data_IF_560002126815
#
_entry.id   IF_560002126815
#
_cell.length_a   1.000
_cell.length_b   1.000
_cell.length_c   1.000
_cell.angle_alpha   90.00
_cell.angle_beta   90.00
_cell.angle_gamma   90.00
#
_symmetry.space_group_name_H-M   'P 1'
#
loop_
_entity.id
_entity.type
_entity.pdbx_description
1 polymer ?
#
# COMPACT_ATOMS: atom_id res chain seq x y z
N UNK A 1 8.61 13.07 21.17
CA UNK A 1 7.10 13.04 20.32
C UNK A 1 6.57 14.12 21.08
N UNK A 2 5.65 14.41 19.95
CA UNK A 2 4.60 15.75 19.86
C UNK A 2 3.22 15.63 20.32
N UNK A 3 3.10 14.87 21.81
CA UNK A 3 1.99 13.54 22.08
C UNK A 3 0.71 14.85 21.84
N UNK A 4 0.50 16.04 22.52
CA UNK A 4 -0.21 16.78 22.12
C UNK A 4 -0.98 16.87 20.69
N UNK A 5 -0.31 16.82 19.74
CA UNK A 5 -0.13 17.36 18.05
C UNK A 5 -0.96 15.90 17.48
N UNK A 6 -0.35 15.04 18.48
CA UNK A 6 -0.76 13.20 18.33
C UNK A 6 -2.48 12.98 18.70
N UNK A 7 -2.72 13.32 20.07
CA UNK A 7 -3.85 13.42 20.56
C UNK A 7 -5.03 14.19 19.74
N UNK A 8 -4.68 15.78 19.53
CA UNK A 8 -6.03 16.48 19.05
C UNK A 8 -5.69 16.14 17.66
N UNK A 9 -4.99 15.36 16.72
CA UNK A 9 -5.31 14.72 15.56
C UNK A 9 -6.35 13.36 15.43
N UNK A 10 -6.08 13.08 16.64
CA UNK A 10 -7.01 11.72 16.56
C UNK A 10 -8.04 11.68 17.71
N UNK A 11 -8.18 13.07 18.12
CA UNK A 11 -9.92 13.32 18.66
C UNK A 11 -10.59 14.02 17.96
N UNK A 12 -10.37 14.17 16.65
CA UNK A 12 -10.76 14.27 15.73
C UNK A 12 -12.34 13.28 15.13
N UNK A 13 -13.48 13.25 15.31
CA UNK A 13 -14.37 12.51 15.02
C UNK A 13 -14.42 11.94 13.60
N UNK A 14 -14.07 12.62 12.32
CA UNK A 14 -14.07 11.87 11.11
C UNK A 14 -13.09 11.48 10.90
N UNK A 15 -11.79 11.49 11.70
CA UNK A 15 -10.29 10.87 11.67
C UNK A 15 -10.67 9.46 12.27
N UNK A 16 -11.37 9.46 13.05
CA UNK A 16 -11.78 8.03 14.20
C UNK A 16 -12.69 7.10 13.37
N UNK A 17 -13.61 8.02 12.68
CA UNK A 17 -14.53 7.08 11.58
C UNK A 17 -13.38 6.60 10.93
N UNK A 18 -12.78 6.93 9.82
CA UNK A 18 -12.42 6.87 8.53
C UNK A 18 -11.29 5.81 9.24
N UNK A 19 -10.75 5.76 10.45
CA UNK A 19 -9.51 4.30 11.16
C UNK A 19 -10.41 3.27 11.74
N UNK A 20 -11.92 3.20 12.27
CA UNK A 20 -12.28 2.46 12.10
C UNK A 20 -13.25 1.75 11.16
N UNK A 21 -13.71 2.12 9.96
CA UNK A 21 -13.87 1.59 8.72
C UNK A 21 -13.07 0.89 8.40
N UNK A 22 -11.97 1.31 8.05
CA UNK A 22 -10.72 0.70 7.33
C UNK A 22 -10.11 -0.49 7.91
N UNK A 23 -10.25 -0.39 9.42
CA UNK A 23 -9.42 -1.46 10.70
C UNK A 23 -10.85 -2.26 10.54
N UNK A 24 -11.93 -2.54 10.49
CA UNK A 24 -12.41 -3.50 9.98
C UNK A 24 -12.46 -4.54 8.89
N UNK A 25 -11.97 -6.15 9.86
CA UNK A 25 -11.65 -7.04 9.56
C UNK A 25 -10.35 -6.94 8.74
N UNK A 26 -9.34 -6.25 9.92
CA UNK A 26 -8.07 -6.13 9.68
C UNK A 26 -7.28 -6.40 11.03
N UNK A 27 -6.02 -6.97 10.69
CA UNK A 27 -5.43 -7.06 11.85
C UNK A 27 -5.14 -5.49 12.51
N UNK A 28 -5.32 -4.54 13.54
CA UNK A 28 -4.59 -3.49 13.40
C UNK A 28 -3.91 -3.45 14.75
N UNK A 29 -2.47 -2.76 14.41
CA UNK A 29 -1.47 -2.37 15.93
C UNK A 29 -1.36 -0.98 15.52
N UNK A 30 -0.80 -1.10 17.09
CA UNK A 30 0.10 0.53 17.50
C UNK A 30 1.26 0.48 16.87
N UNK A 31 1.52 1.32 16.59
CA UNK A 31 3.13 1.85 16.35
C UNK A 31 3.56 2.80 16.61
N UNK A 32 4.97 2.85 17.35
CA UNK A 32 5.40 4.11 18.69
C UNK A 32 5.99 4.73 18.06
N UNK A 33 6.57 5.71 18.58
CA UNK A 33 7.71 6.26 18.13
C UNK A 33 9.06 6.15 17.52
N UNK A 34 9.31 5.30 18.15
CA UNK A 34 10.76 4.32 17.50
C UNK A 34 10.82 3.43 16.57
N UNK A 35 9.19 3.28 16.02
CA UNK A 35 9.59 2.27 14.86
C UNK A 35 8.75 1.07 15.75
N UNK A 36 8.95 0.73 17.16
CA UNK A 36 8.62 -0.43 17.66
C UNK A 36 6.78 -0.97 17.18
N UNK A 37 6.23 -1.99 17.37
CA UNK A 37 5.15 -2.10 16.95
C UNK A 37 4.55 -2.67 18.36
N UNK A 38 3.29 -2.44 18.47
CA UNK A 38 2.23 -3.16 19.37
C UNK A 38 2.56 -4.86 19.71
N UNK A 39 1.54 -5.44 19.96
CA UNK A 39 1.24 -6.53 20.68
C UNK A 39 0.67 -7.40 19.32
N UNK A 40 0.43 -8.28 18.91
CA UNK A 40 -0.23 -8.69 17.95
C UNK A 40 -0.67 -10.13 18.41
N UNK A 41 -2.04 -10.66 17.86
CA UNK A 41 -3.06 -9.61 17.11
C UNK A 41 -3.57 -9.10 18.30
N UNK A 42 -4.45 -7.90 17.33
CA UNK A 42 -5.01 -7.03 18.18
C UNK A 42 -6.01 -6.02 16.79
N UNK A 43 -6.91 -5.10 17.40
CA UNK A 43 -8.00 -5.15 16.55
C UNK A 43 -8.55 -3.24 17.33
N UNK A 44 -9.01 -2.36 16.07
CA UNK A 44 -9.62 -1.41 16.83
C UNK A 44 -11.35 -1.71 16.47
N UNK A 45 -11.98 -1.40 17.63
CA UNK A 45 -13.45 -1.82 17.15
C UNK A 45 -14.23 -0.21 17.34
N UNK A 46 -14.04 0.89 18.51
CA UNK A 46 -14.70 1.48 18.94
C UNK A 46 -13.44 3.11 18.77
N UNK A 47 -14.53 3.81 18.52
CA UNK A 47 -13.39 5.13 18.81
C UNK A 47 -12.46 5.33 19.99
N UNK A 48 -13.04 4.82 22.01
CA UNK A 48 -12.30 4.79 22.57
C UNK A 48 -11.58 3.90 22.47
N UNK A 49 -10.81 2.91 21.74
CA UNK A 49 -9.88 2.07 21.58
C UNK A 49 -8.70 3.36 20.85
N UNK A 50 -8.77 3.80 19.86
CA UNK A 50 -7.62 4.55 19.42
C UNK A 50 -7.68 6.11 20.21
N UNK A 51 -7.88 6.60 21.14
CA UNK A 51 -8.02 7.64 21.96
C UNK A 51 -6.95 6.79 23.22
N UNK A 52 -7.42 5.25 23.66
CA UNK A 52 -6.30 4.54 25.15
C UNK A 52 -5.52 4.18 24.27
N UNK A 53 -5.37 4.08 22.97
CA UNK A 53 -4.19 3.51 22.50
C UNK A 53 -3.18 4.85 22.36
N UNK A 54 -3.43 6.13 22.07
CA UNK A 54 -2.41 7.06 21.80
C UNK A 54 -2.35 7.51 23.16
N UNK A 55 -3.04 7.39 23.95
CA UNK A 55 -2.81 7.57 25.43
C UNK A 55 -1.68 6.85 26.39
N UNK A 56 -1.74 5.59 25.53
CA UNK A 56 -0.52 4.98 26.03
C UNK A 56 0.96 4.47 24.70
N UNK A 57 1.02 5.57 24.00
CA UNK A 57 2.20 6.31 23.39
C UNK A 57 2.13 5.72 22.10
N UNK A 58 0.93 5.24 21.52
CA UNK A 58 0.37 5.42 19.81
C UNK A 58 0.61 6.23 19.38
N UNK A 59 1.64 6.28 17.89
CA UNK A 59 1.60 7.62 17.11
C UNK A 59 0.71 7.14 15.80
N UNK A 60 0.96 6.17 15.14
CA UNK A 60 0.55 5.37 13.94
C UNK A 60 -0.19 3.96 14.42
N UNK A 61 -1.44 3.42 13.34
CA UNK A 61 -1.51 2.74 13.50
C UNK A 61 -1.66 2.32 12.01
N UNK A 62 -1.10 0.77 12.07
CA UNK A 62 -0.97 -0.14 11.15
C UNK A 62 -1.84 -1.27 10.68
N UNK A 63 -2.70 -1.77 9.68
CA UNK A 63 -3.64 -2.44 9.24
C UNK A 63 -2.95 -3.39 8.52
N UNK A 64 -3.35 -4.82 8.15
CA UNK A 64 -2.92 -6.15 7.64
C UNK A 64 -3.65 -5.80 6.08
N UNK A 65 -3.19 -6.48 4.97
CA UNK A 65 -3.30 -5.93 3.72
C UNK A 65 -5.00 -6.92 3.77
N UNK A 66 -4.27 -8.36 4.03
CA UNK A 66 -5.27 -9.33 4.53
C UNK A 66 -6.77 -8.87 5.07
N UNK A 67 -7.35 -9.23 5.00
CA UNK A 67 -9.09 -8.89 6.06
C UNK A 67 -9.34 -10.70 6.49
N UNK A 68 -9.85 -11.13 7.44
CA UNK A 68 -9.79 -12.09 8.35
C UNK A 68 -11.35 -11.80 8.81
N UNK A 69 -11.67 -12.68 9.28
CA UNK A 69 -13.26 -12.96 10.04
C UNK A 69 -13.19 -12.55 11.15
N UNK A 70 -12.14 -13.33 11.93
CA UNK A 70 -11.69 -12.69 13.31
C UNK A 70 -10.36 -12.73 13.51
N UNK A 71 -9.96 -11.67 13.44
CA UNK A 71 -8.20 -11.18 13.43
C UNK A 71 -7.46 -11.47 14.70
N UNK A 72 -8.37 -11.36 16.08
CA UNK A 72 -7.80 -12.16 17.18
C UNK A 72 -7.75 -13.18 17.25
N UNK A 73 -7.62 -14.54 16.46
CA UNK A 73 -7.51 -15.59 16.61
C UNK A 73 -6.19 -16.03 15.72
N UNK A 74 -5.64 -14.93 14.90
CA UNK A 74 -4.35 -15.56 14.34
C UNK A 74 -3.33 -15.29 15.33
N UNK A 75 -2.30 -16.34 14.83
CA UNK A 75 -1.40 -16.78 15.73
C UNK A 75 -0.26 -16.40 14.36
N UNK A 76 1.10 -16.33 15.08
CA UNK A 76 2.28 -16.75 14.49
C UNK A 76 2.94 -17.96 13.76
N UNK A 77 2.09 -19.34 14.63
CA UNK A 77 2.55 -20.59 14.47
C UNK A 77 1.64 -21.25 12.94
N UNK A 78 0.20 -20.34 13.08
CA UNK A 78 -0.75 -20.71 11.85
C UNK A 78 -0.12 -21.58 10.46
N UNK A 79 -1.03 -22.94 10.03
CA UNK A 79 -0.36 -22.66 9.00
C UNK A 79 -1.30 -21.80 7.82
N UNK A 80 -0.51 -22.47 6.38
CA UNK A 80 -1.40 -21.29 5.39
C UNK A 80 -3.22 -22.16 5.41
N UNK A 81 -3.03 -23.49 5.57
CA UNK A 81 -4.73 -23.42 5.40
C UNK A 81 -5.62 -23.19 7.04
N UNK A 82 -4.83 -22.62 7.97
CA UNK A 82 -5.76 -22.13 8.66
C UNK A 82 -5.94 -20.45 9.05
N UNK A 83 -4.68 -19.42 7.86
CA UNK A 83 -4.91 -18.33 7.74
C UNK A 83 -6.09 -18.69 6.60
N UNK A 84 -6.27 -19.44 5.82
CA UNK A 84 -7.13 -19.30 4.57
C UNK A 84 -8.49 -19.70 5.43
N UNK A 85 -8.87 -20.58 5.78
CA UNK A 85 -9.96 -20.27 6.16
C UNK A 85 -10.50 -19.39 7.82
N UNK A 86 -9.35 -18.46 7.91
CA UNK A 86 -10.28 -17.07 8.47
C UNK A 86 -9.83 -15.86 7.36
N UNK A 87 -9.11 -16.13 6.46
CA UNK A 87 -9.16 -14.98 5.67
C UNK A 87 -9.98 -14.75 4.77
N UNK A 88 -11.16 -13.30 4.53
CA UNK A 88 -12.36 -13.41 3.84
C UNK A 88 -11.71 -13.23 2.63
N UNK A 89 -10.86 -12.29 2.50
CA UNK A 89 -10.10 -11.49 1.73
C UNK A 89 -8.80 -10.72 1.51
N UNK A 90 -8.63 -10.08 0.56
CA UNK A 90 -7.14 -9.32 0.92
C UNK A 90 -7.18 -8.75 -0.50
N UNK A 91 -6.06 -6.96 -0.28
CA UNK A 91 -6.83 -6.01 -1.30
C UNK A 91 -5.43 -6.32 -1.81
N UNK A 92 -5.58 -5.85 -3.27
CA UNK A 92 -3.86 -5.37 -3.63
C UNK A 92 -3.29 -4.56 -3.46
N UNK A 93 -2.54 -4.24 -2.77
CA UNK A 93 -1.36 -3.19 -1.74
C UNK A 93 -0.41 -2.98 -3.06
N UNK A 94 -0.24 -1.94 -3.92
CA UNK A 94 0.76 -2.05 -4.39
C UNK A 94 1.97 -0.30 -3.62
N UNK A 95 3.30 -0.76 -3.17
CA UNK A 95 3.72 0.39 -2.24
C UNK A 95 5.39 0.44 -3.38
N UNK A 96 5.11 1.62 -4.01
CA UNK A 96 6.38 2.03 -4.82
C UNK A 96 7.14 2.91 -3.50
N UNK A 97 8.03 2.07 -3.13
CA UNK A 97 9.01 2.95 -2.52
C UNK A 97 10.32 3.39 -2.69
N UNK A 98 10.44 4.95 -2.70
CA UNK A 98 11.93 5.43 -3.28
C UNK A 98 12.09 6.99 -2.15
N UNK A 99 13.34 7.27 -2.21
CA UNK A 99 13.53 8.58 -1.00
C UNK A 99 12.90 9.57 -1.93
N UNK A 100 13.33 9.64 -3.36
CA UNK A 100 13.08 11.06 -3.87
C UNK A 100 11.12 10.82 -4.31
N UNK A 101 10.88 12.22 -4.05
CA UNK A 101 9.43 12.15 -4.66
C UNK A 101 8.65 12.59 -5.79
N UNK A 102 9.39 13.04 -6.67
CA UNK A 102 8.96 13.26 -8.02
C UNK A 102 9.77 12.32 -8.74
N UNK A 103 10.13 11.01 -8.25
CA UNK A 103 10.13 9.87 -8.77
C UNK A 103 8.83 9.12 -8.65
N UNK A 104 8.81 9.07 -7.04
CA UNK A 104 7.77 8.61 -6.29
C UNK A 104 6.04 8.52 -7.04
N UNK A 105 6.38 9.98 -7.25
CA UNK A 105 4.56 10.54 -8.39
C UNK A 105 5.03 9.87 -9.34
N UNK A 106 5.91 9.92 -10.81
CA UNK A 106 6.20 9.57 -11.82
C UNK A 106 6.16 7.89 -11.34
N UNK A 107 6.11 7.12 -10.70
CA UNK A 107 6.35 5.91 -10.52
C UNK A 107 3.90 5.54 -10.09
N UNK A 108 3.96 6.58 -9.44
CA UNK A 108 2.74 6.05 -9.22
C UNK A 108 1.66 6.64 -9.92
N UNK A 109 1.76 7.10 -10.93
CA UNK A 109 1.19 7.64 -12.22
C UNK A 109 1.13 6.45 -13.42
N UNK A 110 2.88 5.41 -13.61
CA UNK A 110 2.32 4.67 -14.35
C UNK A 110 1.52 3.51 -14.33
N UNK A 111 1.61 3.49 -12.74
CA UNK A 111 1.08 2.54 -12.01
C UNK A 111 -0.31 2.66 -12.23
N UNK A 112 -1.11 3.76 -11.96
CA UNK A 112 -2.20 4.29 -11.90
C UNK A 112 -2.79 3.83 -13.75
N UNK A 113 -1.57 4.43 -14.77
CA UNK A 113 -2.07 4.17 -16.28
C UNK A 113 -2.16 2.82 -16.45
N UNK A 114 -1.24 1.76 -15.54
CA UNK A 114 -1.84 0.26 -15.92
C UNK A 114 -2.96 0.04 -15.34
N UNK A 115 -3.56 0.12 -14.45
CA UNK A 115 -4.55 -0.29 -13.63
C UNK A 115 -5.57 0.25 -14.73
N UNK A 116 -5.74 1.44 -15.19
CA UNK A 116 -6.69 2.18 -16.37
C UNK A 116 -6.69 1.44 -17.68
N UNK A 117 -5.80 0.92 -18.28
CA UNK A 117 -5.85 0.51 -19.17
C UNK A 117 -5.79 -0.88 -19.14
N UNK A 118 -5.73 -1.75 -17.98
CA UNK A 118 -6.69 -3.02 -17.56
C UNK A 118 -7.96 -3.16 -17.51
N UNK A 119 -8.51 -1.85 -17.41
CA UNK A 119 -10.29 -1.85 -17.19
C UNK A 119 -10.28 -1.26 -15.68
N UNK A 120 -9.06 -1.44 -14.48
CA UNK A 120 -9.53 -1.34 -13.62
C UNK A 120 -10.20 0.23 -12.95
N UNK A 121 -10.97 0.76 -12.44
CA UNK A 121 -12.13 1.70 -12.02
C UNK A 121 -11.72 2.19 -10.45
N UNK A 122 -11.94 0.73 -9.98
CA UNK A 122 -12.37 0.85 -8.20
C UNK A 122 -10.29 0.94 -7.70
N UNK A 123 -9.46 1.86 -8.10
CA UNK A 123 -8.73 1.57 -7.21
C UNK A 123 -8.87 3.39 -6.09
N UNK A 124 -7.65 3.32 -5.62
CA UNK A 124 -7.43 4.50 -4.60
C UNK A 124 -6.10 4.76 -4.29
N UNK A 125 -5.64 6.05 -4.28
CA UNK A 125 -3.85 6.51 -3.89
C UNK A 125 -4.04 7.49 -2.53
N UNK A 126 -3.19 6.84 -1.76
CA UNK A 126 -2.81 7.56 -0.69
C UNK A 126 -1.14 7.97 -0.65
N UNK A 127 -1.44 9.40 -0.34
CA UNK A 127 0.43 9.94 0.29
C UNK A 127 0.23 8.79 1.67
N UNK A 128 1.72 8.06 1.77
CA UNK A 128 2.15 7.19 2.65
C UNK A 128 2.32 7.85 4.20
N UNK A 129 2.20 9.16 4.09
CA UNK A 129 3.27 9.61 5.11
C UNK A 129 4.29 10.01 5.12
N UNK A 130 5.20 9.67 4.65
CA UNK A 130 6.34 8.79 4.15
C UNK A 130 7.37 9.91 3.12
N UNK A 131 7.68 8.87 2.40
CA UNK A 131 8.23 8.97 0.99
C UNK A 131 7.55 9.29 -0.28
N UNK A 132 6.47 7.94 -0.07
CA UNK A 132 5.63 7.61 -1.64
C UNK A 132 4.51 7.33 -1.33
N UNK A 133 3.69 6.96 -2.37
CA UNK A 133 2.17 7.15 -2.34
C UNK A 133 1.88 5.37 -2.60
N UNK A 134 0.59 4.91 -1.69
CA UNK A 134 0.38 3.76 -1.58
C UNK A 134 -0.67 3.56 -2.72
N UNK A 135 -1.22 2.62 -3.66
CA UNK A 135 -2.52 2.24 -4.44
C UNK A 135 -2.79 1.26 -3.73
N UNK A 136 -4.13 0.91 -3.88
CA UNK A 136 -5.10 -0.04 -3.59
C UNK A 136 -5.73 -0.46 -4.52
N UNK A 137 -6.47 -1.69 -5.14
CA UNK A 137 -7.45 -2.17 -5.47
C UNK A 137 -8.18 -2.98 -4.58
N UNK A 138 -9.40 -2.19 -4.01
CA UNK A 138 -9.98 -3.47 -3.03
C UNK A 138 -10.86 -5.04 -3.47
N UNK A 139 -10.31 -5.54 -2.44
CA UNK A 139 -10.60 -7.41 -2.82
C UNK A 139 -12.03 -7.46 -3.29
N UNK A 140 -13.10 -6.45 -3.31
CA UNK A 140 -14.14 -6.59 -4.01
C UNK A 140 -14.55 -6.63 -6.01
N UNK A 141 -13.11 -6.18 -6.22
CA UNK A 141 -12.77 -5.41 -7.89
C UNK A 141 -12.42 -7.17 -8.31
N UNK A 142 -11.66 -7.84 -7.56
CA UNK A 142 -11.14 -9.40 -7.87
C UNK A 142 -12.73 -10.03 -8.34
N UNK A 143 -11.56 -10.82 -9.03
CA UNK A 143 -12.65 -12.33 -9.35
C UNK A 143 -12.83 -12.99 -8.38
N UNK A 144 -14.12 -13.69 -8.00
CA UNK A 144 -14.50 -14.39 -6.96
C UNK A 144 -13.50 -15.58 -6.86
N UNK A 145 -13.43 -16.00 -8.23
CA UNK A 145 -12.80 -17.83 -8.20
C UNK A 145 -12.04 -17.41 -9.40
N UNK A 146 -10.84 -18.05 -9.09
CA UNK A 146 -9.73 -18.49 -10.57
C UNK A 146 -9.84 -20.23 -10.05
N UNK A 147 -9.81 -20.83 -11.59
CA UNK A 147 -9.56 -21.83 -11.45
C UNK A 147 -10.83 -22.62 -10.48
N UNK A 148 -12.07 -22.17 -10.30
CA UNK A 148 -12.42 -22.62 -9.02
C UNK A 148 -12.02 -22.91 -7.67
N UNK A 149 -11.11 -22.45 -7.20
CA UNK A 149 -10.43 -21.79 -6.66
C UNK A 149 -11.21 -20.51 -5.70
N UNK A 150 -11.16 -20.06 -4.30
CA UNK A 150 -11.61 -18.94 -4.23
C UNK A 150 -10.45 -17.69 -4.38
N UNK A 151 -10.52 -16.96 -4.71
CA UNK A 151 -9.50 -15.69 -4.53
C UNK A 151 -8.97 -15.16 -3.18
N UNK A 152 -9.80 -15.08 -2.53
CA UNK A 152 -9.37 -15.31 -0.85
C UNK A 152 -8.46 -16.53 -0.91
N UNK A 153 -8.27 -17.38 -0.98
CA UNK A 153 -7.05 -18.34 -0.60
C UNK A 153 -5.64 -18.22 -1.75
N UNK A 154 -5.55 -17.53 -2.93
CA UNK A 154 -4.79 -17.24 -3.51
C UNK A 154 -3.56 -16.28 -2.65
N UNK A 155 -3.46 -16.02 -1.35
CA UNK A 155 -2.71 -14.63 -0.86
C UNK A 155 -1.40 -16.02 -0.57
N UNK A 156 -0.34 -14.99 -0.58
CA UNK A 156 -0.10 -13.93 -1.29
C UNK A 156 0.32 -14.43 -2.94
N UNK A 157 0.62 -15.53 -3.75
CA UNK A 157 0.81 -16.02 -4.98
C UNK A 157 0.07 -15.15 -6.05
N UNK A 158 -0.82 -14.91 -5.77
CA UNK A 158 -1.73 -14.03 -7.01
C UNK A 158 -1.22 -12.54 -6.94
N UNK A 159 -1.08 -12.29 -5.34
CA UNK A 159 -0.24 -11.12 -5.72
C UNK A 159 0.67 -10.66 -6.34
N UNK A 160 1.69 -12.17 -5.68
CA UNK A 160 2.65 -11.60 -6.25
C UNK A 160 2.91 -11.47 -8.49
N UNK A 161 1.92 -12.18 -8.43
CA UNK A 161 1.92 -12.56 -9.96
C UNK A 161 1.37 -11.01 -10.89
N UNK A 162 0.50 -10.33 -9.81
CA UNK A 162 -0.35 -9.42 -10.36
C UNK A 162 0.96 -7.86 -10.02
N UNK A 163 1.85 -7.92 -9.12
CA UNK A 163 2.76 -7.11 -9.03
C UNK A 163 3.77 -7.08 -9.78
N UNK A 164 4.38 -8.36 -10.30
CA UNK A 164 5.46 -8.60 -10.97
C UNK A 164 5.05 -8.57 -12.59
N UNK A 165 3.65 -8.46 -12.57
CA UNK A 165 3.06 -8.36 -14.38
C UNK A 165 3.00 -6.85 -14.27
N UNK A 166 2.58 -5.81 -13.04
CA UNK A 166 2.56 -4.95 -13.23
C UNK A 166 4.25 -3.60 -13.34
N UNK A 167 4.64 -4.66 -12.74
CA UNK A 167 6.39 -4.20 -13.14
C UNK A 167 6.71 -4.70 -14.65
N UNK A 168 6.57 -5.17 -15.36
CA UNK A 168 6.55 -5.64 -16.54
C UNK A 168 6.11 -4.61 -17.30
N UNK A 169 4.90 -4.43 -17.40
CA UNK A 169 4.24 -3.35 -18.19
C UNK A 169 4.40 -2.55 -17.95
N UNK A 170 5.19 -1.69 -17.15
CA UNK A 170 5.32 -0.35 -17.23
C UNK A 170 6.62 -0.16 -16.87
N UNK A 171 7.59 -0.87 -17.05
CA UNK A 171 9.33 -1.36 -17.22
C UNK A 171 9.57 -0.11 -17.80
N UNK A 172 9.59 -0.02 -19.53
CA UNK A 172 9.55 0.44 -20.30
C UNK A 172 9.82 2.22 -20.58
N UNK A 173 8.64 2.28 -20.54
CA UNK A 173 7.82 3.79 -20.32
C UNK A 173 9.00 4.12 -18.81
N UNK A 174 8.28 3.50 -17.88
CA UNK A 174 9.30 4.31 -16.36
C UNK A 174 10.41 4.47 -16.59
N UNK A 175 11.17 3.51 -17.47
CA UNK A 175 12.72 3.74 -17.84
C UNK A 175 12.99 5.02 -19.03
N UNK A 176 11.89 4.98 -19.73
CA UNK A 176 12.23 6.32 -20.16
C UNK A 176 12.02 7.69 -19.58
N UNK A 177 10.86 7.53 -19.23
CA UNK A 177 10.21 9.34 -18.29
C UNK A 177 11.44 9.43 -16.76
N UNK A 178 12.20 8.40 -16.47
CA UNK A 178 13.10 8.38 -15.52
C UNK A 178 14.36 9.29 -16.08
N UNK A 179 14.50 8.52 -17.00
CA UNK A 179 15.73 9.57 -17.87
C UNK A 179 15.48 10.53 -18.61
N UNK A 180 14.52 10.83 -18.77
CA UNK A 180 13.78 11.87 -19.48
C UNK A 180 13.55 13.21 -18.15
N UNK A 181 13.30 12.35 -16.77
CA UNK A 181 13.69 13.09 -15.93
C UNK A 181 14.92 13.68 -15.28
N UNK A 182 15.81 12.44 -15.50
CA UNK A 182 16.94 12.94 -15.13
C UNK A 182 18.24 12.22 -15.66
N UNK A 183 19.60 12.24 -15.88
CA UNK A 183 20.89 11.17 -15.90
C UNK A 183 20.74 10.36 -14.88
N UNK A 184 21.36 9.36 -15.42
CA UNK A 184 21.15 7.79 -14.39
C UNK A 184 22.58 8.60 -13.11
N UNK A 185 23.47 9.50 -13.14
CA UNK A 185 24.19 9.83 -12.36
C UNK A 185 23.36 10.96 -11.02
N UNK A 186 22.87 11.84 -12.17
CA UNK A 186 21.61 12.62 -10.75
C UNK A 186 20.26 11.58 -9.92
N UNK A 187 20.03 10.97 -10.57
CA UNK A 187 19.11 9.43 -10.40
C UNK A 187 19.49 8.94 -9.01
N UNK A 188 21.01 8.56 -9.27
CA UNK A 188 21.74 7.84 -8.97
C UNK A 188 21.90 8.56 -6.97
N UNK A 189 22.49 9.55 -7.04
CA UNK A 189 22.39 10.90 -5.98
C UNK A 189 21.36 11.27 -5.72
N UNK A 190 20.36 11.73 -6.21
CA UNK A 190 18.69 11.75 -5.54
C UNK A 190 18.49 10.86 -5.00
N UNK A 191 18.57 9.47 -5.38
CA UNK A 191 17.98 8.40 -4.06
C UNK A 191 18.55 7.51 -3.51
N UNK A 192 20.19 8.18 -3.06
CA UNK A 192 21.26 7.45 -2.62
C UNK A 192 21.75 6.40 -2.64
N UNK A 193 21.65 5.71 -3.67
CA UNK A 193 21.54 4.47 -4.24
C UNK A 193 23.37 4.65 -5.27
N UNK A 194 24.42 3.83 -5.31
CA UNK A 194 25.26 3.89 -6.07
C UNK A 194 24.48 3.50 -7.64
N UNK A 195 25.81 3.78 -8.54
CA UNK A 195 24.87 3.77 -10.01
C UNK A 195 24.62 2.17 -10.60
N UNK A 196 25.90 1.13 -10.18
CA UNK A 196 26.38 -0.06 -10.11
C UNK A 196 24.53 -0.85 -9.72
N UNK A 197 24.27 -0.24 -8.22
CA UNK A 197 22.80 -0.47 -7.84
C UNK A 197 21.71 -0.43 -8.27
N UNK A 198 21.12 0.88 -9.46
CA UNK A 198 20.25 1.15 -10.20
C UNK A 198 20.77 0.72 -11.62
N UNK A 199 21.67 -0.24 -12.15
CA UNK A 199 22.02 -0.31 -13.23
C UNK A 199 21.87 -1.58 -13.40
N UNK A 200 21.69 -2.36 -15.30
CA UNK A 200 21.76 -3.98 -15.42
C UNK A 200 23.72 -3.73 -15.60
N UNK A 201 23.34 -5.01 -15.60
CA UNK A 201 25.38 -5.55 -16.21
C UNK A 201 25.58 -4.57 -17.26
N UNK A 202 24.57 -4.50 -18.05
CA UNK A 202 25.19 -3.84 -19.83
C UNK A 202 25.05 -1.79 -19.41
N UNK A 203 25.12 -1.57 -18.26
CA UNK A 203 25.01 -0.17 -17.43
C UNK A 203 24.08 0.53 -18.04
N UNK A 204 22.54 -0.04 -18.70
CA UNK A 204 21.35 0.44 -18.55
C UNK A 204 20.89 0.33 -17.14
N UNK A 205 19.58 1.71 -17.32
CA UNK A 205 18.52 2.25 -16.13
C UNK A 205 18.05 0.92 -15.60
N UNK A 206 18.01 0.47 -14.50
CA UNK A 206 17.04 -0.85 -14.49
C UNK A 206 15.57 0.01 -13.22
N UNK A 207 14.84 0.42 -13.89
CA UNK A 207 13.84 1.12 -12.95
C UNK A 207 13.20 0.42 -11.51
N UNK A 208 13.44 -0.81 -11.35
CA UNK A 208 13.19 -1.40 -10.10
C UNK A 208 13.77 -1.75 -9.23
N UNK A 209 14.98 -1.28 -9.78
CA UNK A 209 16.37 -1.06 -9.19
C UNK A 209 16.18 0.63 -8.33
N UNK A 210 15.61 1.30 -8.77
CA UNK A 210 15.58 2.67 -8.63
C UNK A 210 14.36 2.95 -7.33
N UNK A 211 13.28 2.37 -7.80
CA UNK A 211 11.98 2.46 -6.95
C UNK A 211 11.64 0.72 -6.77
N UNK A 212 12.05 0.78 -5.62
CA UNK A 212 11.11 -0.59 -4.46
C UNK A 212 9.79 -0.86 -4.37
N UNK A 213 9.49 -1.91 -5.51
CA UNK A 213 7.77 -2.60 -5.23
C UNK A 213 7.61 -3.72 -4.74
N UNK A 214 8.21 -4.51 -3.52
CA UNK A 214 8.22 -5.36 -2.68
C UNK A 214 6.97 -6.40 -2.97
N UNK A 215 6.63 -7.33 -2.90
CA UNK A 215 5.62 -8.01 -2.48
C UNK A 215 6.00 -8.75 -1.19
N UNK A 216 4.48 -8.89 -0.60
CA UNK A 216 4.12 -8.79 0.57
C UNK A 216 3.77 -10.74 1.16
N UNK A 217 4.40 -10.60 2.44
CA UNK A 217 4.24 -12.13 3.07
C UNK A 217 2.72 -12.01 3.89
N UNK A 218 2.67 -13.20 4.11
CA UNK A 218 1.00 -13.53 5.24
C UNK A 218 1.69 -11.85 6.47
N UNK A 219 0.28 -11.66 6.84
CA UNK A 219 0.08 -10.23 7.69
C UNK A 219 0.84 -9.37 7.80
N UNK A 220 1.34 -8.95 6.60
CA UNK A 220 2.07 -7.53 6.17
C UNK A 220 0.95 -6.56 6.39
N UNK A 221 1.70 -5.60 7.11
CA UNK A 221 1.17 -4.47 7.86
C UNK A 221 1.44 -3.12 7.29
N UNK A 222 0.34 -2.05 6.59
CA UNK A 222 0.62 -1.14 5.95
C UNK A 222 -0.28 0.25 6.39
N UNK A 223 0.83 1.25 6.64
CA UNK A 223 0.21 2.28 7.62
C UNK A 223 -1.23 2.70 6.69
N UNK A 224 -2.62 2.79 8.24
CA UNK A 224 -3.74 2.83 7.67
C UNK A 224 -4.01 4.32 7.13
N UNK A 225 -5.29 5.02 6.39
CA UNK A 225 -5.63 5.96 5.45
C UNK A 225 -5.72 6.90 7.41
N UNK A 226 -5.26 8.15 7.36
CA UNK A 226 -5.69 9.32 8.33
C UNK A 226 -4.30 8.67 9.36
N UNK A 227 -3.72 7.71 9.46
CA UNK A 227 -3.40 6.95 10.32
C UNK A 227 -1.85 8.43 10.05
N UNK A 228 -1.22 8.97 11.42
CA UNK A 228 0.19 9.70 11.88
C UNK A 228 1.21 8.68 10.97
N UNK A 229 2.14 9.34 10.25
CA UNK A 229 3.58 8.61 10.58
C UNK A 229 4.24 8.92 11.56
N UNK A 230 4.72 8.12 12.41
CA UNK A 230 5.82 7.60 13.32
C UNK A 230 6.69 8.86 13.93
N UNK A 231 7.48 9.18 12.67
CA UNK A 231 8.61 10.23 13.03
C UNK A 231 7.86 11.68 12.58
N UNK A 232 7.97 12.19 11.55
CA UNK A 232 7.59 12.81 11.00
C UNK A 232 5.88 13.70 11.27
N UNK A 233 5.29 13.00 11.60
CA UNK A 233 3.69 13.12 11.69
C UNK A 233 2.87 13.57 11.07
N UNK A 234 3.43 13.55 9.76
CA UNK A 234 2.22 13.75 8.36
C UNK A 234 1.24 13.00 8.34
N UNK A 235 0.16 13.21 7.99
CA UNK A 235 -1.13 11.80 7.65
C UNK A 235 -1.04 11.07 6.53
N UNK A 236 -1.11 9.67 6.62
CA UNK A 236 -1.07 9.20 5.31
C UNK A 236 -2.61 9.29 5.24
N UNK A 237 -2.42 10.36 4.02
CA UNK A 237 -3.50 11.35 3.13
C UNK A 237 -3.96 10.42 1.90
N UNK A 238 -5.51 9.81 2.22
CA UNK A 238 -6.09 9.56 0.43
C UNK A 238 -6.07 10.92 -0.43
N UNK A 239 -6.01 10.47 -1.55
CA UNK A 239 -5.90 11.63 -2.33
C UNK A 239 -6.36 11.12 -3.81
N UNK A 240 -7.44 12.26 -4.59
CA UNK A 240 -7.33 11.86 -5.91
C UNK A 240 -6.33 11.48 -6.97
N UNK A 241 -6.35 10.93 -7.85
CA UNK A 241 -5.33 10.15 -8.84
C UNK A 241 -4.96 11.37 -9.49
N UNK A 242 -6.00 12.19 -10.11
CA UNK A 242 -5.72 13.70 -10.77
C UNK A 242 -4.37 14.59 -9.97
N UNK A 243 -4.26 14.65 -8.86
CA UNK A 243 -3.95 15.57 -7.41
C UNK A 243 -2.23 14.75 -7.40
N UNK A 244 -2.13 13.72 -8.09
CA UNK A 244 -0.55 13.31 -7.02
C UNK A 244 0.37 14.04 -8.14
N UNK A 245 0.41 15.05 -9.78
CA UNK A 245 1.30 16.13 -10.10
C UNK A 245 1.29 17.13 -8.73
N UNK A 246 0.28 17.85 -8.66
CA UNK A 246 0.33 18.79 -8.07
C UNK A 246 0.43 18.88 -6.46
N UNK A 247 0.55 17.43 -5.64
CA UNK A 247 0.56 17.11 -4.36
C UNK A 247 1.86 17.86 -3.68
N UNK A 248 1.71 18.43 -2.59
CA UNK A 248 2.76 18.35 -1.88
C UNK A 248 2.50 18.04 -0.37
N UNK A 249 3.89 17.53 0.02
CA UNK A 249 4.08 16.66 1.65
C UNK A 249 2.96 17.88 2.98
N UNK A 250 3.44 19.16 2.43
CA UNK A 250 2.79 19.76 3.96
C UNK A 250 1.10 19.72 3.37
N UNK A 251 0.86 19.34 2.49
CA UNK A 251 -0.61 19.72 2.78
C UNK A 251 -1.21 18.48 3.48
N UNK A 252 -0.11 17.46 3.66
CA UNK A 252 -0.60 16.43 5.03
C UNK A 252 0.05 16.23 5.93
N UNK A 253 0.12 17.80 6.55
CA UNK A 253 0.03 18.45 7.66
C UNK A 253 -1.55 18.09 8.52
N UNK A 254 -1.21 17.45 9.91
CA UNK A 254 -2.61 17.18 10.40
C UNK A 254 -3.51 18.87 10.62
N UNK A 255 -3.15 20.08 10.31
CA UNK A 255 -3.65 20.94 10.76
C UNK A 255 -4.26 21.62 9.57
N UNK A 256 -3.74 21.14 7.86
CA UNK A 256 -4.44 21.11 6.98
C UNK A 256 -5.18 20.37 6.34
N UNK A 257 -5.07 19.07 6.78
CA UNK A 257 -5.61 18.06 6.16
C UNK A 257 -7.03 17.99 6.96
N UNK A 258 -8.32 17.84 5.76
CA UNK A 258 -9.69 17.47 5.82
C UNK A 258 -9.69 15.91 5.45
N UNK A 259 -10.71 15.25 6.15
CA UNK A 259 -11.12 13.85 6.19
C UNK A 259 -12.56 14.12 4.71
N UNK A 260 -12.29 13.78 3.45
CA UNK A 260 -13.21 14.03 2.39
C UNK A 260 -13.19 12.52 1.82
N UNK A 261 -11.85 11.66 1.54
CA UNK A 261 -11.34 10.85 0.49
C UNK A 261 -11.25 9.38 1.05
N UNK A 262 -12.41 8.44 0.55
CA UNK A 262 -11.75 7.29 1.21
C UNK A 262 -11.17 6.51 0.71
N UNK A 263 -10.46 5.68 0.96
CA UNK A 263 -8.77 4.72 0.74
C UNK A 263 -9.04 3.37 0.01
N UNK A 264 -10.60 2.81 0.76
CA UNK A 264 -10.87 1.57 0.51
C UNK A 264 -12.27 2.02 -0.11
N UNK A 265 -12.66 2.54 -1.35
CA UNK A 265 -13.97 2.73 -2.03
C UNK A 265 -14.58 1.15 -2.65
N UNK A 266 -15.81 1.16 -2.27
CA UNK A 266 -17.21 0.19 -2.52
C UNK A 266 -16.10 0.19 -4.67
N UNK A 267 -16.40 -1.23 -4.84
CA UNK A 267 -16.33 -1.96 -5.79
C UNK A 267 -17.31 -2.44 -6.71
N UNK A 268 -17.21 -2.36 -7.95
CA UNK A 268 -17.80 -3.46 -8.70
C UNK A 268 -17.35 -4.32 -8.81
N UNK A 269 -18.24 -5.71 -8.58
CA UNK A 269 -17.93 -7.10 -9.04
C UNK A 269 -16.58 -6.83 -10.33
N UNK A 270 -15.70 -8.17 -10.51
CA UNK A 270 -15.20 -8.19 -11.65
C UNK A 270 -14.12 -6.87 -12.26
N UNK A 271 -14.30 -5.71 -11.29
CA UNK A 271 -14.03 -4.45 -12.12
C UNK A 271 -11.99 -4.74 -12.31
N UNK A 272 -11.97 -5.70 -11.74
CA UNK A 272 -10.11 -5.87 -11.80
C UNK A 272 -9.84 -7.22 -12.48
N UNK A 273 -10.87 -7.53 -13.33
CA UNK A 273 -10.56 -9.07 -13.59
C UNK A 273 -9.91 -9.08 -14.94
N UNK A 274 -9.66 -8.02 -15.67
CA UNK A 274 -8.76 -8.03 -16.95
C UNK A 274 -7.06 -7.67 -16.14
N UNK A 275 -7.10 -6.82 -15.22
CA UNK A 275 -5.96 -7.22 -14.68
C UNK A 275 -5.10 -8.47 -14.33
N UNK A 276 -6.43 -9.14 -13.92
CA UNK A 276 -5.79 -10.62 -13.50
C UNK A 276 -5.85 -11.68 -14.29
N UNK A 277 -6.31 -11.26 -15.16
CA UNK A 277 -6.20 -12.36 -16.20
C UNK A 277 -5.08 -12.13 -17.10
N UNK A 278 -4.57 -11.02 -17.17
CA UNK A 278 -3.38 -10.58 -18.03
C UNK A 278 -1.81 -10.69 -17.05
N UNK A 279 -2.30 -10.91 -15.77
CA UNK A 279 -1.23 -11.13 -15.04
C UNK A 279 -0.83 -12.91 -14.65
N UNK A 280 -2.05 -13.30 -15.04
CA UNK A 280 -1.71 -15.17 -14.86
C UNK A 280 -1.49 -15.39 -16.12
N UNK A 281 -1.58 -15.06 -17.54
CA UNK A 281 -1.21 -14.87 -18.72
C UNK A 281 0.32 -15.19 -18.51
N UNK A 282 0.61 -13.48 -18.47
CA UNK A 282 1.71 -13.29 -17.96
C UNK A 282 3.08 -14.51 -17.25
N UNK A 283 2.29 -14.56 -16.23
CA UNK A 283 2.99 -15.92 -15.21
C UNK A 283 2.96 -16.72 -15.89
N UNK A 284 2.04 -17.62 -16.51
CA UNK A 284 2.26 -19.04 -17.13
C UNK A 284 3.63 -18.87 -17.97
N UNK A 285 3.63 -17.75 -18.83
CA UNK A 285 5.09 -17.57 -19.89
C UNK A 285 6.21 -17.06 -19.12
N UNK A 286 6.69 -16.19 -17.78
CA UNK A 286 7.42 -15.77 -17.90
C UNK A 286 8.03 -15.99 -16.45
N UNK A 287 7.13 -16.41 -15.59
CA UNK A 287 7.39 -16.89 -14.08
C UNK A 287 7.42 -18.86 -13.99
N UNK A 288 8.79 -19.42 -13.96
CA UNK A 288 8.70 -20.72 -13.64
C UNK A 288 7.97 -21.31 -12.48
N UNK A 289 6.55 -21.31 -11.89
CA UNK A 289 6.67 -22.27 -11.41
C UNK A 289 7.06 -23.15 -10.63
N UNK A 290 7.83 -23.30 -9.13
CA UNK A 290 8.90 -24.23 -8.47
C UNK A 290 7.92 -25.35 -7.63
#
# INVERSE_FOLDING_TARGET
>A
MNFQRVWLWYSREPVQKALIEVSKNREVVSVFSDNSFGRRPDVLQYSADILQAVAEGTVAFHGSVERWSNPMQLDVNMSKQDLDNLRIGWDVLIDPDVKDFEIAKLTTKHIIEALKDHGVKSFSVKFSGGKSFHIIVPYEALPEKINLQPTSSLYPELLQKIIEYIKWYIRENLKSDLLSLDSISNISQRIGKPIKEITTKEGELDPFKVVSMDVFGSRHLFRLPYSLHEKNLLVSLPIKPERIDKFKREEAEPEKVRVEEKFIKQAEKHDAEGLVIEALDWASKYMVER
#
